data_IF_976787758971
#
_entry.id   IF_976787758971
#
_cell.length_a   1.000
_cell.length_b   1.000
_cell.length_c   1.000
_cell.angle_alpha   90.00
_cell.angle_beta   90.00
_cell.angle_gamma   90.00
#
_symmetry.space_group_name_H-M   'P 1'
#
loop_
_entity.id
_entity.type
_entity.pdbx_description
1 polymer ?
#
# COMPACT_ATOMS: atom_id res chain seq x y z
N UNK A 1 -23.77 34.26 -13.99
CA UNK A 1 -24.59 34.09 -12.58
C UNK A 1 -23.60 32.23 -12.50
N UNK A 2 -23.68 31.37 -13.09
CA UNK A 2 -23.30 30.12 -12.94
C UNK A 2 -21.59 30.46 -12.54
N UNK A 3 -21.07 31.03 -13.44
CA UNK A 3 -19.83 31.43 -13.44
C UNK A 3 -19.07 31.87 -12.00
N UNK A 4 -19.88 32.49 -11.58
CA UNK A 4 -19.52 33.50 -10.16
C UNK A 4 -19.64 32.39 -8.91
N UNK A 5 -20.65 31.80 -9.10
CA UNK A 5 -21.00 30.92 -7.90
C UNK A 5 -19.94 29.63 -7.90
N UNK A 6 -18.96 28.82 -8.76
CA UNK A 6 -18.25 28.36 -8.87
C UNK A 6 -16.97 28.78 -8.03
N UNK A 7 -17.34 30.25 -9.29
CA UNK A 7 -15.62 31.15 -8.16
C UNK A 7 -15.43 31.03 -7.06
N UNK A 8 -16.52 31.67 -6.27
CA UNK A 8 -16.41 31.59 -4.81
C UNK A 8 -16.53 30.24 -4.15
N UNK A 9 -16.76 29.41 -4.85
CA UNK A 9 -15.97 28.13 -3.87
C UNK A 9 -14.86 27.36 -4.91
N UNK A 10 -13.92 27.85 -5.21
CA UNK A 10 -12.60 27.56 -5.65
C UNK A 10 -11.83 27.22 -4.44
N UNK A 11 -11.87 27.96 -3.33
CA UNK A 11 -10.97 27.62 -2.15
C UNK A 11 -11.38 26.31 -1.46
N UNK A 12 -12.88 25.31 -2.17
CA UNK A 12 -13.76 24.55 -1.39
C UNK A 12 -12.05 22.94 -2.13
N UNK A 13 -11.64 23.60 -2.94
CA UNK A 13 -10.54 22.37 -3.42
C UNK A 13 -9.36 22.31 -2.19
N UNK A 14 -10.02 21.52 -1.37
CA UNK A 14 -9.12 21.39 -0.32
C UNK A 14 -7.53 20.87 -0.69
N UNK A 15 -6.92 21.30 0.45
CA UNK A 15 -5.40 21.79 0.55
C UNK A 15 -4.98 20.44 -0.16
N UNK A 16 -4.32 20.46 -1.30
CA UNK A 16 -4.05 19.84 -2.62
C UNK A 16 -2.73 18.47 -1.79
N UNK A 17 -3.69 17.53 -1.41
CA UNK A 17 -3.26 16.16 -0.61
C UNK A 17 -2.71 15.45 -1.36
N UNK A 18 -1.21 15.50 -1.12
CA UNK A 18 -0.39 15.09 -1.87
C UNK A 18 0.07 13.68 -1.26
N UNK A 19 0.42 12.90 -2.56
CA UNK A 19 1.04 11.46 -2.37
C UNK A 19 2.21 11.34 -1.32
N UNK A 20 3.04 12.77 -1.30
CA UNK A 20 3.80 12.52 0.05
C UNK A 20 3.15 12.33 1.45
N UNK A 21 1.81 13.04 1.30
CA UNK A 21 1.25 12.41 2.48
C UNK A 21 1.14 11.02 3.01
N UNK A 22 0.75 10.00 2.01
CA UNK A 22 0.26 8.89 2.35
C UNK A 22 1.82 8.19 2.92
N UNK A 23 2.70 8.76 2.24
CA UNK A 23 4.31 7.85 2.81
C UNK A 23 4.58 8.25 4.26
N UNK A 24 3.33 9.08 4.99
CA UNK A 24 3.73 9.69 6.46
C UNK A 24 2.83 8.54 7.18
N UNK A 25 1.83 8.08 6.45
CA UNK A 25 0.97 7.03 7.03
C UNK A 25 1.55 5.62 7.12
N UNK A 26 2.26 5.80 8.80
CA UNK A 26 3.03 4.18 8.82
C UNK A 26 2.33 3.28 9.88
N UNK A 27 2.41 2.20 9.38
CA UNK A 27 1.50 1.19 10.20
C UNK A 27 1.95 1.10 11.48
N UNK A 28 0.67 1.23 12.46
CA UNK A 28 1.08 0.98 13.81
C UNK A 28 1.52 -0.58 14.91
N UNK A 29 1.85 -0.62 15.76
CA UNK A 29 2.51 -1.90 16.10
C UNK A 29 1.12 -2.84 16.74
N UNK A 30 0.15 -2.19 17.46
CA UNK A 30 -1.15 -2.51 18.05
C UNK A 30 -2.15 -2.41 17.05
N UNK A 31 -1.77 -2.05 15.94
CA UNK A 31 -3.27 -2.35 14.28
C UNK A 31 -2.89 -3.22 13.43
N UNK A 32 -3.95 -4.44 13.57
CA UNK A 32 -3.77 -5.33 12.42
C UNK A 32 -3.80 -4.65 10.67
N UNK A 33 -3.21 -5.50 10.09
CA UNK A 33 -3.03 -5.26 8.21
C UNK A 33 -3.92 -4.62 7.96
N UNK A 34 -5.36 -5.24 8.07
CA UNK A 34 -6.31 -5.17 7.44
C UNK A 34 -6.57 -3.30 8.26
N UNK A 35 -6.81 -3.11 9.38
CA UNK A 35 -7.14 -1.48 9.85
C UNK A 35 -6.26 -0.53 9.58
N UNK A 36 -4.78 -0.86 9.32
CA UNK A 36 -3.86 -0.01 8.68
C UNK A 36 -4.14 0.12 7.17
N UNK A 37 -4.32 -0.54 6.22
CA UNK A 37 -5.02 -0.47 4.80
C UNK A 37 -6.37 0.23 4.62
N UNK A 38 -7.14 -0.16 5.27
CA UNK A 38 -8.23 0.95 5.38
C UNK A 38 -8.15 2.28 5.83
N UNK A 39 -7.50 2.23 6.75
CA UNK A 39 -6.85 3.52 7.01
C UNK A 39 -5.88 4.85 6.28
N UNK A 40 -4.84 4.10 5.36
CA UNK A 40 -4.54 4.29 4.59
C UNK A 40 -5.27 4.30 3.19
N UNK A 41 -6.00 4.22 2.98
CA UNK A 41 -7.05 4.23 2.08
C UNK A 41 -7.85 5.33 1.74
N UNK A 42 -8.60 5.74 3.12
CA UNK A 42 -9.32 6.65 3.76
C UNK A 42 -8.08 7.57 3.87
N UNK A 43 -6.85 8.22 3.97
CA UNK A 43 -6.05 9.39 3.36
C UNK A 43 -6.15 9.03 2.58
N UNK A 44 -5.97 8.27 0.87
CA UNK A 44 -5.57 8.34 -0.40
C UNK A 44 -6.75 8.93 -0.84
N UNK A 45 -8.22 8.73 -0.35
CA UNK A 45 -9.42 9.04 -0.43
C UNK A 45 -9.64 10.71 -0.80
N UNK A 46 -8.72 11.33 -0.46
CA UNK A 46 -8.89 12.92 -0.23
C UNK A 46 -7.57 13.65 -1.03
N UNK A 47 -7.01 12.86 -1.63
CA UNK A 47 -6.22 12.65 -2.59
C UNK A 47 -6.83 13.45 -3.78
N UNK A 48 -6.54 14.75 -4.42
CA UNK A 48 -7.15 14.88 -5.46
C UNK A 48 -5.97 15.16 -7.02
N UNK A 49 -6.27 14.97 -7.92
CA UNK A 49 -7.27 13.98 -8.89
C UNK A 49 -6.90 12.41 -8.11
N UNK A 50 -8.23 11.82 -8.11
CA UNK A 50 -8.17 10.21 -6.99
C UNK A 50 -7.46 9.53 -8.03
N UNK A 51 -6.63 8.63 -7.18
CA UNK A 51 -5.81 7.96 -7.91
C UNK A 51 -6.62 6.50 -8.41
N UNK A 52 -6.24 5.85 -9.66
CA UNK A 52 -6.50 4.41 -10.30
C UNK A 52 -6.56 3.26 -9.13
N UNK A 53 -6.94 2.06 -9.28
CA UNK A 53 -7.09 1.11 -8.24
C UNK A 53 -5.74 0.66 -8.48
N UNK A 54 -4.88 0.81 -10.09
CA UNK A 54 -3.56 -0.11 -10.26
C UNK A 54 -2.62 0.92 -9.03
N UNK A 55 -2.92 2.26 -9.31
CA UNK A 55 -2.10 3.23 -8.52
C UNK A 55 -2.12 3.45 -7.04
N UNK A 56 -3.35 2.82 -6.86
CA UNK A 56 -3.49 2.85 -5.68
C UNK A 56 -2.68 1.88 -4.83
N UNK A 57 -2.46 -0.08 -5.26
CA UNK A 57 -2.46 -0.80 -5.25
C UNK A 57 -0.72 -0.66 -5.61
N UNK A 58 -0.24 -0.18 -6.75
CA UNK A 58 1.43 -0.34 -6.43
C UNK A 58 2.09 0.79 -5.43
N UNK A 59 1.04 2.01 -4.86
CA UNK A 59 1.71 3.07 -4.48
C UNK A 59 1.54 2.51 -2.70
N UNK A 60 0.20 1.79 -2.39
CA UNK A 60 0.00 0.91 -0.98
C UNK A 60 1.20 0.01 -1.07
N UNK A 61 1.76 -0.58 -1.87
CA UNK A 61 2.65 -1.64 -1.84
C UNK A 61 3.95 -1.15 -1.73
N UNK A 62 4.53 -0.21 -2.58
CA UNK A 62 5.35 0.73 -2.43
C UNK A 62 5.81 1.19 -0.63
N UNK A 63 5.10 1.67 -0.02
CA UNK A 63 5.20 2.08 0.63
C UNK A 63 5.44 1.09 2.28
N UNK A 64 4.90 -0.15 2.12
CA UNK A 64 5.57 -1.57 2.62
C UNK A 64 6.85 -1.18 3.20
N UNK A 65 6.96 -1.76 3.89
CA UNK A 65 8.97 -2.24 4.70
C UNK A 65 8.91 -3.65 4.94
N UNK A 66 9.88 -4.27 4.57
CA UNK A 66 10.82 -5.37 4.82
C UNK A 66 9.50 -6.23 3.80
N UNK A 67 9.34 -7.44 5.05
CA UNK A 67 8.68 -8.97 4.74
C UNK A 67 7.56 -8.34 3.71
N UNK A 68 6.70 -7.65 4.16
CA UNK A 68 5.58 -6.70 3.38
C UNK A 68 5.31 -6.35 2.13
N UNK A 69 6.43 -5.37 1.85
CA UNK A 69 6.62 -5.02 0.29
C UNK A 69 7.36 -6.78 -0.23
N UNK A 70 8.17 -7.25 -0.12
CA UNK A 70 8.71 -8.12 -0.31
C UNK A 70 7.51 -9.45 -1.21
N UNK A 71 6.71 -9.67 -0.15
CA UNK A 71 5.46 -10.85 -0.80
C UNK A 71 4.20 -9.87 -1.29
N UNK A 72 4.01 -8.64 -1.14
CA UNK A 72 3.13 -8.07 -1.86
C UNK A 72 3.64 -7.80 -3.22
N UNK A 73 4.56 -7.42 -3.98
CA UNK A 73 5.41 -6.99 -4.63
C UNK A 73 4.89 -8.35 -5.21
N UNK A 74 5.60 -9.36 -4.75
CA UNK A 74 5.04 -10.83 -6.22
C UNK A 74 3.97 -11.29 -6.18
N UNK A 75 2.98 -10.67 -5.50
CA UNK A 75 1.58 -11.23 -5.49
C UNK A 75 0.40 -10.37 -6.52
N UNK A 76 -0.05 -11.23 -7.30
CA UNK A 76 -0.92 -10.37 -8.49
C UNK A 76 -2.59 -10.00 -7.71
N UNK A 77 -2.54 -8.67 -7.18
CA UNK A 77 -3.66 -8.26 -6.83
C UNK A 77 -4.31 -7.31 -7.81
N UNK A 78 -5.39 -7.67 -8.25
CA UNK A 78 -6.45 -7.14 -8.97
C UNK A 78 -7.15 -5.59 -8.26
N UNK A 79 -7.58 -6.22 -7.28
CA UNK A 79 -7.81 -4.96 -6.45
C UNK A 79 -7.57 -4.76 -5.35
N UNK A 80 -7.89 -3.84 -4.09
CA UNK A 80 -7.53 -3.46 -2.95
C UNK A 80 -8.01 -4.36 -1.69
N UNK A 81 -9.00 -4.90 -2.27
CA UNK A 81 -9.71 -6.07 -1.31
C UNK A 81 -8.86 -7.49 -1.42
N UNK A 82 -8.38 -7.71 -2.53
CA UNK A 82 -7.23 -8.97 -2.88
C UNK A 82 -6.19 -8.38 -2.48
N UNK A 83 -6.14 -7.51 -2.15
CA UNK A 83 -4.37 -6.75 -1.49
C UNK A 83 -4.43 -7.05 0.19
N UNK A 84 -5.83 -6.65 0.84
CA UNK A 84 -5.95 -6.87 1.91
C UNK A 84 -5.81 -8.22 2.40
N UNK A 85 -6.62 -9.17 1.80
CA UNK A 85 -6.71 -10.81 2.14
C UNK A 85 -5.39 -10.98 2.00
N UNK A 86 -4.10 -10.85 1.31
CA UNK A 86 -2.52 -11.36 0.74
C UNK A 86 -2.01 -10.60 1.99
N UNK A 87 -2.42 -9.60 2.34
CA UNK A 87 -1.52 -8.98 3.47
C UNK A 87 -2.32 -9.59 5.40
N UNK A 88 -3.58 -9.79 5.39
CA UNK A 88 -3.66 -10.58 6.26
C UNK A 88 -3.53 -12.20 6.10
N UNK A 89 -3.26 -13.02 5.40
CA UNK A 89 -2.44 -13.92 5.24
C UNK A 89 -1.17 -14.16 5.21
N UNK A 90 -0.12 -13.15 5.39
CA UNK A 90 1.16 -12.68 5.93
C UNK A 90 0.89 -12.35 6.75
N UNK A 91 0.21 -11.58 8.25
CA UNK A 91 0.17 -11.25 9.13
C UNK A 91 -0.49 -12.34 9.62
N UNK A 92 -1.53 -13.55 9.05
CA UNK A 92 -1.39 -14.56 9.89
C UNK A 92 -0.46 -15.71 10.06
N UNK A 93 0.44 -15.69 8.73
CA UNK A 93 1.34 -16.86 8.51
C UNK A 93 2.63 -16.29 9.86
N UNK A 94 2.88 -14.93 9.64
CA UNK A 94 4.14 -14.69 11.19
C UNK A 94 3.42 -14.98 12.28
N UNK A 95 2.53 -14.93 12.37
CA UNK A 95 1.88 -15.14 14.33
C UNK A 95 2.05 -16.59 14.33
N UNK A 96 1.34 -17.43 13.09
CA UNK A 96 2.09 -18.58 12.98
C UNK A 96 3.00 -19.25 13.17
N UNK A 97 3.91 -18.42 13.08
CA UNK A 97 5.14 -18.74 12.90
C UNK A 97 6.09 -19.67 11.56
N UNK A 98 4.79 -19.90 10.25
CA UNK A 98 4.80 -20.30 9.27
C UNK A 98 6.40 -19.22 8.32
N UNK A 99 6.14 -17.95 8.48
CA UNK A 99 6.86 -16.94 8.37
C UNK A 99 7.36 -16.35 9.09
N UNK A 100 9.33 -16.47 8.31
CA UNK A 100 9.98 -15.78 9.45
C UNK A 100 10.32 -14.26 9.09
N UNK A 101 10.19 -13.10 9.78
CA UNK A 101 10.27 -11.84 9.61
C UNK A 101 11.68 -11.81 9.61
N UNK A 102 12.99 -11.73 8.95
CA UNK A 102 14.44 -11.50 9.01
C UNK A 102 14.85 -9.80 9.86
N UNK A 103 13.76 -9.04 9.71
CA UNK A 103 14.09 -7.95 10.22
C UNK A 103 13.60 -8.10 11.79
N UNK A 104 12.31 -8.61 11.88
CA UNK A 104 12.35 -8.85 13.43
C UNK A 104 13.77 -9.39 14.02
N UNK A 105 14.34 -10.50 13.36
CA UNK A 105 15.75 -11.66 13.86
C UNK A 105 16.67 -10.45 14.12
N UNK A 106 16.62 -9.69 13.29
CA UNK A 106 18.04 -8.49 13.41
C UNK A 106 18.42 -8.22 14.65
N UNK A 107 16.78 -7.13 14.59
CA UNK A 107 16.02 -6.33 15.67
C UNK A 107 16.56 -7.37 17.16
N UNK A 108 16.44 -8.70 17.02
CA UNK A 108 16.03 -9.41 18.63
C UNK A 108 17.25 -9.83 19.00
N UNK A 109 18.18 -9.73 17.94
CA UNK A 109 19.60 -9.94 17.58
C UNK A 109 20.92 -9.02 17.89
N UNK A 110 20.45 -7.64 17.35
CA UNK A 110 21.35 -6.73 17.99
C UNK A 110 20.95 -6.32 19.38
N UNK A 111 19.48 -6.82 20.20
CA UNK A 111 19.18 -6.48 21.35
C UNK A 111 19.45 -6.93 22.61
N UNK A 112 20.22 -8.56 21.75
CA UNK A 112 20.07 -9.54 22.71
C UNK A 112 22.05 -8.63 22.42
N UNK A 113 23.24 -8.78 21.74
CA UNK A 113 23.96 -8.16 21.57
C UNK A 113 24.28 -7.04 22.58
N UNK A 114 23.35 -5.78 22.62
CA UNK A 114 23.33 -4.86 23.34
C UNK A 114 23.25 -5.28 25.07
N UNK A 115 21.90 -6.35 25.00
CA UNK A 115 22.07 -6.51 26.53
C UNK A 115 23.45 -7.54 27.23
N UNK A 116 23.90 -8.19 26.59
CA UNK A 116 25.68 -8.83 26.86
C UNK A 116 26.27 -8.02 26.76
N UNK A 117 26.62 -6.39 26.40
CA UNK A 117 27.29 -5.33 26.54
C UNK A 117 27.20 -4.59 27.18
N UNK A 118 26.00 -4.16 28.04
CA UNK A 118 25.10 -3.79 28.95
C UNK A 118 25.56 -4.56 30.39
N UNK A 119 25.22 -5.72 30.31
CA UNK A 119 25.35 -6.62 31.35
C UNK A 119 26.94 -6.83 31.72
N UNK A 120 28.02 -6.82 30.59
CA UNK A 120 29.57 -7.25 30.74
C UNK A 120 29.85 -5.51 31.71
N UNK A 121 29.52 -4.97 30.60
CA UNK A 121 29.64 -3.50 31.69
C UNK A 121 29.48 -2.99 33.04
N UNK A 122 28.34 -3.65 33.34
CA UNK A 122 27.80 -3.78 34.63
C UNK A 122 28.63 -4.06 35.82
N UNK A 123 28.56 -5.78 35.73
CA UNK A 123 29.66 -6.57 36.18
C UNK A 123 31.38 -5.76 35.88
N UNK A 124 31.86 -5.36 34.99
CA UNK A 124 33.02 -4.53 34.97
C UNK A 124 32.73 -3.50 36.37
N UNK A 125 31.70 -2.50 36.12
CA UNK A 125 31.56 -1.78 37.12
C UNK A 125 31.42 -2.11 38.31
N UNK A 126 31.32 -2.93 38.80
CA UNK A 126 30.86 -3.60 40.27
C UNK A 126 32.16 -4.05 40.45
N UNK A 127 33.04 -4.53 39.87
CA UNK A 127 35.02 -5.28 40.14
C UNK A 127 34.93 -3.45 40.28
N UNK A 128 35.17 -2.85 39.73
CA UNK A 128 35.95 -1.43 39.34
C UNK A 128 35.77 -1.02 40.53
N UNK A 129 34.40 -0.80 41.27
CA UNK A 129 34.01 0.20 42.07
C UNK A 129 34.72 0.21 43.68
N UNK A 130 35.40 -0.86 43.59
CA UNK A 130 36.41 -1.26 44.76
C UNK A 130 37.89 -0.43 44.78
N UNK A 131 38.20 0.31 43.58
CA UNK A 131 39.32 0.57 43.10
C UNK A 131 39.78 2.75 43.32
N UNK A 132 38.52 3.49 42.59
CA UNK A 132 38.75 4.39 41.79
C UNK A 132 38.29 5.62 43.20
N UNK A 133 39.34 6.07 43.80
CA UNK A 133 39.01 6.71 44.95
C UNK A 133 40.14 8.22 43.75
N UNK A 134 39.59 8.78 43.44
CA UNK A 134 40.37 10.34 42.53
C UNK A 134 40.94 9.48 41.36
N UNK A 135 40.30 10.01 40.22
CA UNK A 135 40.76 11.59 38.89
C UNK A 135 39.57 11.63 38.08
N UNK A 136 39.95 12.96 38.50
CA UNK A 136 39.03 13.70 36.84
C UNK A 136 39.53 14.06 36.37
N UNK A 137 38.88 13.86 34.96
CA UNK A 137 39.26 14.36 33.28
C UNK A 137 38.24 14.22 32.60
N UNK A 138 37.56 15.00 32.24
CA UNK A 138 37.01 15.24 31.05
C UNK A 138 37.00 14.43 29.99
N UNK A 139 36.73 13.65 28.80
CA UNK A 139 36.71 14.04 27.30
C UNK A 139 34.98 13.67 26.93
N UNK A 140 34.94 14.22 26.20
CA UNK A 140 33.09 14.26 25.00
C UNK A 140 33.87 13.71 23.74
N UNK A 141 33.00 12.59 23.46
CA UNK A 141 32.77 12.16 21.80
C UNK A 141 31.22 12.53 21.61
N UNK A 142 31.53 13.67 20.30
CA UNK A 142 30.77 13.99 19.52
C UNK A 142 29.89 12.31 18.59
N UNK A 143 28.22 12.77 18.99
CA UNK A 143 26.94 11.73 18.52
C UNK A 143 27.19 12.76 16.81
N UNK A 144 27.54 11.30 16.00
CA UNK A 144 26.88 11.90 14.53
C UNK A 144 26.00 11.30 14.48
N UNK A 145 24.89 11.94 14.15
CA UNK A 145 23.25 11.68 13.41
C UNK A 145 23.23 10.96 12.21
N UNK A 146 23.15 9.68 11.89
CA UNK A 146 23.32 9.56 10.74
C UNK A 146 21.54 9.78 10.31
N UNK A 147 21.35 11.01 9.64
CA UNK A 147 20.42 11.52 8.78
C UNK A 147 20.32 10.85 7.46
N UNK A 148 19.41 9.71 7.60
CA UNK A 148 18.91 9.53 6.33
C UNK A 148 18.19 10.18 5.19
N UNK A 149 18.29 10.99 4.49
CA UNK A 149 17.17 11.97 3.95
C UNK A 149 17.22 10.86 2.44
N UNK A 150 15.73 9.95 2.26
CA UNK A 150 15.46 9.66 1.06
C UNK A 150 14.50 10.96 -0.05
N UNK A 151 15.49 11.30 -1.16
CA UNK A 151 14.99 11.88 -2.09
C UNK A 151 14.14 11.41 -2.92
N UNK A 152 12.73 11.62 -2.34
CA UNK A 152 11.64 11.29 -3.40
C UNK A 152 11.89 11.28 -5.14
N UNK A 153 11.77 9.99 -5.65
CA UNK A 153 11.12 10.15 -7.12
C UNK A 153 10.27 9.36 -7.66
N UNK A 154 9.09 9.80 -7.39
CA UNK A 154 7.57 9.45 -6.97
C UNK A 154 6.81 9.14 -8.55
N UNK A 155 7.61 10.05 -9.04
CA UNK A 155 7.02 9.96 -10.61
C UNK A 155 7.47 8.91 -12.23
N UNK A 156 8.84 8.15 -11.53
CA UNK A 156 9.52 7.87 -12.56
C UNK A 156 9.37 6.14 -13.18
N UNK A 157 8.87 5.48 -11.66
CA UNK A 157 9.12 3.83 -12.08
C UNK A 157 7.33 3.74 -12.22
N UNK A 158 7.33 3.67 -13.59
CA UNK A 158 6.00 2.46 -14.16
C UNK A 158 7.01 1.06 -14.27
N UNK A 159 6.75 0.69 -12.65
CA UNK A 159 7.30 -1.14 -12.67
C UNK A 159 6.20 -1.51 -13.58
N UNK A 160 6.41 -2.40 -14.24
CA UNK A 160 5.72 -4.01 -14.50
C UNK A 160 5.49 -4.29 -13.91
N UNK A 161 4.02 -4.73 -13.19
CA UNK A 161 3.79 -5.33 -12.63
C UNK A 161 4.07 -6.73 -12.62
N UNK A 162 4.53 -7.85 -12.31
CA UNK A 162 4.93 -9.52 -12.75
C UNK A 162 3.74 -9.90 -13.13
N UNK A 163 2.23 -9.59 -12.98
CA UNK A 163 1.32 -10.21 -12.88
C UNK A 163 0.76 -10.08 -14.72
N UNK A 164 1.33 -9.15 -15.94
CA UNK A 164 1.45 -9.16 -16.90
C UNK A 164 2.36 -10.26 -17.39
N UNK A 165 3.27 -11.06 -17.16
CA UNK A 165 4.06 -11.97 -17.57
C UNK A 165 3.49 -13.70 -17.12
N UNK A 166 2.43 -13.79 -15.89
CA UNK A 166 2.35 -14.93 -16.23
C UNK A 166 1.25 -15.21 -16.36
N UNK A 167 0.35 -14.46 -17.90
CA UNK A 167 -0.57 -14.76 -18.06
C UNK A 167 -0.23 -14.85 -19.19
N UNK A 168 0.90 -14.70 -20.17
CA UNK A 168 1.97 -15.32 -21.26
C UNK A 168 2.23 -16.51 -21.13
N UNK A 169 2.71 -17.40 -20.21
CA UNK A 169 3.29 -18.47 -20.21
C UNK A 169 2.35 -19.87 -19.77
N UNK A 170 0.95 -19.22 -19.56
CA UNK A 170 -0.09 -20.12 -19.15
C UNK A 170 -1.08 -20.78 -20.49
N UNK A 171 -0.58 -19.87 -22.09
CA UNK A 171 -0.95 -20.35 -23.16
C UNK A 171 -0.62 -21.40 -24.02
N UNK A 172 -0.12 -22.82 -23.83
CA UNK A 172 -0.03 -23.70 -24.85
C UNK A 172 -0.52 -24.87 -23.57
N UNK A 173 -1.97 -24.90 -24.05
CA UNK A 173 -3.09 -26.22 -23.93
C UNK A 173 -4.40 -25.29 -24.54
N UNK A 174 -4.40 -26.04 -25.70
CA UNK A 174 -6.37 -25.53 -26.34
C UNK A 174 -7.29 -25.90 -25.39
N UNK A 175 -8.21 -24.44 -24.61
CA UNK A 175 -9.65 -24.50 -24.73
C UNK A 175 -10.17 -24.14 -25.62
N UNK A 176 -11.64 -24.31 -25.75
CA UNK A 176 -12.44 -24.60 -26.64
C UNK A 176 -12.52 -23.09 -26.74
N UNK A 177 -12.16 -22.62 -28.19
CA UNK A 177 -12.93 -20.89 -28.33
C UNK A 177 -14.33 -20.61 -27.61
N UNK A 178 -14.97 -20.45 -27.25
CA UNK A 178 -16.32 -19.87 -26.90
C UNK A 178 -16.04 -18.33 -28.41
N UNK A 179 -16.55 -18.47 -28.77
CA UNK A 179 -17.33 -17.71 -30.12
C UNK A 179 -17.91 -16.28 -29.36
N UNK A 180 -16.97 -15.33 -29.12
CA UNK A 180 -17.87 -13.93 -28.71
C UNK A 180 -18.81 -13.69 -30.24
N UNK A 181 -19.50 -14.27 -30.00
CA UNK A 181 -20.76 -14.03 -31.10
C UNK A 181 -20.85 -12.23 -31.22
N UNK A 182 -20.21 -11.20 -31.87
CA UNK A 182 -20.67 -10.10 -32.59
C UNK A 182 -22.14 -10.17 -31.95
N UNK A 183 -22.85 -9.57 -31.63
CA UNK A 183 -23.97 -9.22 -31.37
C UNK A 183 -24.77 -8.05 -32.31
N UNK A 184 -24.82 -8.58 -33.36
CA UNK A 184 -25.49 -7.89 -34.92
C UNK A 184 -26.68 -7.57 -34.50
N UNK A 185 -27.18 -6.59 -34.38
CA UNK A 185 -28.74 -6.09 -33.87
C UNK A 185 -29.32 -6.35 -35.34
N UNK A 186 -30.10 -7.33 -35.24
CA UNK A 186 -31.18 -7.29 -35.98
C UNK A 186 -32.38 -6.32 -35.81
N UNK A 187 -32.34 -5.39 -36.83
CA UNK A 187 -33.32 -4.39 -37.60
C UNK A 187 -34.72 -5.10 -36.99
N UNK A 188 -35.25 -4.26 -36.41
CA UNK A 188 -36.76 -4.87 -36.52
C UNK A 188 -37.80 -4.41 -37.64
N UNK A 189 -38.40 -5.32 -37.88
CA UNK A 189 -38.87 -5.39 -39.44
C UNK A 189 -40.11 -4.57 -39.57
N UNK A 190 -40.13 -3.95 -38.26
CA UNK A 190 -41.33 -2.82 -38.29
C UNK A 190 -40.57 -1.69 -37.94
N UNK A 191 -41.06 -0.05 -38.18
CA UNK A 191 -40.67 0.64 -38.76
C UNK A 191 -40.48 0.97 -36.95
N UNK A 192 -39.71 2.20 -36.19
CA UNK A 192 -39.75 2.46 -35.07
C UNK A 192 -41.29 3.15 -34.73
N UNK A 193 -41.91 4.02 -35.69
CA UNK A 193 -43.13 4.98 -35.69
C UNK A 193 -44.33 3.81 -35.42
N UNK A 194 -44.40 2.61 -35.59
CA UNK A 194 -45.38 1.86 -35.76
C UNK A 194 -45.14 0.66 -34.07
N UNK A 195 -43.76 1.06 -33.92
CA UNK A 195 -43.89 0.62 -32.30
C UNK A 195 -43.91 1.59 -31.41
N UNK A 196 -43.61 3.43 -31.76
CA UNK A 196 -43.75 3.35 -30.73
C UNK A 196 -45.12 3.75 -30.16
N UNK A 197 -46.41 4.24 -31.53
CA UNK A 197 -47.66 4.03 -31.46
C UNK A 197 -48.43 2.77 -30.64
N UNK A 198 -48.06 1.87 -30.85
CA UNK A 198 -47.98 1.12 -29.93
C UNK A 198 -48.08 0.90 -28.87
N UNK A 199 -46.61 1.15 -28.41
CA UNK A 199 -46.81 1.43 -26.70
C UNK A 199 -47.15 2.75 -26.29
N UNK A 200 -47.46 4.05 -27.24
CA UNK A 200 -48.26 4.79 -26.51
C UNK A 200 -49.80 4.48 -26.41
N UNK A 201 -50.14 3.39 -27.21
CA UNK A 201 -51.62 2.94 -26.90
C UNK A 201 -52.04 2.17 -26.00
N UNK A 202 -50.90 1.20 -25.61
CA UNK A 202 -50.87 0.44 -24.68
C UNK A 202 -50.16 0.93 -22.94
N UNK A 203 -50.29 2.56 -23.20
CA UNK A 203 -49.83 3.45 -21.84
C UNK A 203 -48.87 2.79 -21.59
N UNK A 204 -47.80 1.93 -22.05
CA UNK A 204 -46.38 1.86 -21.64
C UNK A 204 -45.07 3.00 -22.02
N UNK A 205 -45.33 4.12 -22.94
CA UNK A 205 -45.10 5.69 -22.80
C UNK A 205 -45.90 6.14 -22.55
N UNK A 206 -45.44 7.35 -21.44
CA UNK A 206 -46.19 8.88 -21.28
C UNK A 206 -45.68 9.78 -22.21
#
# INVERSE_FOLDING_TARGET
>A
MAHDFVKQYEFNNGDELHIANLLKVKKMSYESFQKYAIRWRLEASKIHPSLSEEEFISTFIHVQEGLYYEKLLGTCAHNFSNLIKVGKEIENGIQEGRIVDKSAIQVIHQTFQAKILVNLQTKIRENNSIFITMQQSQHHPSDQVLQYHATSNYYNVRLKHPCEQQFHQAQTSSLPQKKVESFSFTPLDVPYAVIFERLRVNKLLQ
#
